data_IF_529189716971
#
_entry.id   IF_529189716971
#
_cell.length_a   1.000
_cell.length_b   1.000
_cell.length_c   1.000
_cell.angle_alpha   90.00
_cell.angle_beta   90.00
_cell.angle_gamma   90.00
#
_symmetry.space_group_name_H-M   'P 1'
#
loop_
_entity.id
_entity.type
_entity.pdbx_description
1 polymer ?
#
# COMPACT_ATOMS: atom_id res chain seq x y z
N UNK A 1 -13.69 0.50 -11.70
CA UNK A 1 -12.54 -0.20 -11.17
C UNK A 1 -12.38 -1.01 -10.04
N UNK A 2 -11.96 -2.21 -10.28
CA UNK A 2 -11.82 -2.77 -9.34
C UNK A 2 -10.96 -2.19 -8.09
N UNK A 3 -11.51 -3.48 -6.71
CA UNK A 3 -10.99 -2.96 -5.28
C UNK A 3 -9.38 -3.10 -5.49
N UNK A 4 -8.61 -3.78 -6.30
CA UNK A 4 -7.60 -4.20 -6.18
C UNK A 4 -6.84 -2.85 -6.90
N UNK A 5 -7.61 -2.82 -8.19
CA UNK A 5 -7.09 -0.94 -9.09
C UNK A 5 -7.27 -0.11 -8.32
N UNK A 6 -8.53 0.42 -7.01
CA UNK A 6 -8.09 1.29 -6.32
C UNK A 6 -7.17 1.52 -5.51
N UNK A 7 -6.80 0.36 -4.79
CA UNK A 7 -5.99 0.23 -3.99
C UNK A 7 -4.30 0.01 -4.85
N UNK A 8 -4.09 -0.12 -5.96
CA UNK A 8 -2.45 -0.10 -6.38
C UNK A 8 -2.73 1.82 -7.17
N UNK A 9 -3.41 2.41 -7.59
CA UNK A 9 -3.52 3.52 -7.47
C UNK A 9 -3.38 4.26 -6.33
N UNK A 10 -3.90 3.93 -5.27
CA UNK A 10 -3.84 4.78 -4.16
C UNK A 10 -2.42 4.66 -3.46
N UNK A 11 -1.84 3.35 -3.58
CA UNK A 11 -0.32 3.07 -3.43
C UNK A 11 0.67 3.73 -4.44
N UNK A 12 0.64 3.87 -5.62
CA UNK A 12 1.49 4.39 -6.45
C UNK A 12 1.39 5.82 -6.23
N UNK A 13 0.41 6.46 -5.54
CA UNK A 13 0.23 8.17 -5.21
C UNK A 13 0.87 8.24 -3.84
N UNK A 14 0.77 7.25 -3.53
CA UNK A 14 1.46 7.36 -2.00
C UNK A 14 3.01 7.40 -2.06
N UNK A 15 3.51 6.57 -2.89
CA UNK A 15 4.58 6.16 -3.28
C UNK A 15 5.66 7.68 -4.23
N UNK A 16 4.94 8.00 -4.94
CA UNK A 16 4.88 9.31 -5.71
C UNK A 16 5.34 10.78 -4.91
N UNK A 17 4.39 10.10 -3.44
CA UNK A 17 4.81 11.82 -2.81
C UNK A 17 5.26 11.85 -1.71
N UNK A 18 5.63 10.81 -1.59
CA UNK A 18 7.08 10.24 -0.11
C UNK A 18 8.51 10.82 -0.77
N UNK A 19 8.80 12.08 0.32
CA UNK A 19 9.59 12.89 0.33
C UNK A 19 11.31 12.30 0.92
N UNK A 20 11.07 11.22 1.63
CA UNK A 20 12.47 10.41 1.79
C UNK A 20 12.52 9.00 1.77
N UNK A 21 12.75 8.63 2.71
CA UNK A 21 13.41 6.55 2.25
C UNK A 21 11.92 6.34 3.64
N UNK A 22 12.03 7.27 4.84
CA UNK A 22 11.47 6.90 6.08
C UNK A 22 9.90 7.15 5.02
N UNK A 23 9.54 8.01 4.74
CA UNK A 23 8.14 8.35 4.00
C UNK A 23 7.96 6.70 3.30
N UNK A 24 8.53 6.76 2.50
CA UNK A 24 8.25 5.42 1.45
C UNK A 24 8.37 4.14 2.47
N UNK A 25 9.39 4.13 3.69
CA UNK A 25 9.26 2.65 4.65
C UNK A 25 7.85 2.71 4.94
N UNK A 26 7.33 3.66 5.48
CA UNK A 26 5.89 3.96 6.11
C UNK A 26 4.89 3.67 5.29
N UNK A 27 4.58 3.55 3.53
CA UNK A 27 3.85 3.55 2.74
C UNK A 27 4.51 1.60 2.36
N UNK A 28 5.45 1.56 2.60
CA UNK A 28 5.91 -0.42 2.24
C UNK A 28 4.95 -1.14 3.77
N UNK A 29 5.24 -0.28 4.65
CA UNK A 29 4.91 -0.99 6.07
C UNK A 29 3.32 -0.92 6.05
N UNK A 30 2.73 -0.23 5.57
CA UNK A 30 1.43 0.02 5.54
C UNK A 30 0.37 -1.06 4.26
N UNK A 31 1.34 -0.87 3.54
CA UNK A 31 0.78 -1.82 2.50
C UNK A 31 1.30 -3.73 2.85
N UNK A 32 2.01 -4.10 2.92
CA UNK A 32 2.66 -4.99 3.21
C UNK A 32 3.02 -5.92 4.77
N UNK A 33 2.61 -4.88 5.53
CA UNK A 33 3.16 -4.82 6.93
C UNK A 33 1.88 -6.10 7.43
N UNK A 34 1.98 -6.76 8.49
CA UNK A 34 1.40 -8.14 8.96
C UNK A 34 -0.22 -7.80 9.06
N UNK A 35 -0.98 -6.01 9.10
CA UNK A 35 -1.76 -6.05 9.06
C UNK A 35 -1.97 -5.05 7.63
N UNK A 36 -1.39 -4.42 7.05
CA UNK A 36 -1.22 -4.20 5.65
C UNK A 36 -1.99 -4.25 4.64
N UNK A 37 -2.85 -3.45 3.81
CA UNK A 37 -3.87 -3.46 3.36
C UNK A 37 -3.79 -4.50 2.27
N UNK A 38 -2.65 -4.59 1.56
CA UNK A 38 -2.43 -5.88 0.68
C UNK A 38 -2.46 -7.83 1.20
N UNK A 39 -1.79 -7.30 2.27
CA UNK A 39 -1.65 -8.61 3.21
C UNK A 39 -2.65 -9.04 4.37
N UNK A 40 -4.10 -8.13 4.37
CA UNK A 40 -5.51 -8.07 4.80
C UNK A 40 -5.95 -8.54 3.54
N UNK A 41 -5.98 -8.45 2.31
CA UNK A 41 -6.42 -8.68 1.23
C UNK A 41 -6.16 -9.96 0.98
N UNK A 42 -5.04 -10.21 1.02
CA UNK A 42 -4.68 -11.89 0.97
C UNK A 42 -5.02 -12.84 1.54
N UNK A 43 -5.99 -12.55 2.86
CA UNK A 43 -6.45 -13.40 3.50
C UNK A 43 -7.65 -13.72 3.30
N UNK A 44 -8.38 -12.67 2.55
CA UNK A 44 -9.74 -13.27 1.78
C UNK A 44 -10.03 -13.81 0.90
N UNK A 45 -8.80 -14.40 0.41
CA UNK A 45 -8.75 -15.54 -0.71
C UNK A 45 -8.74 -16.98 -0.52
#
# INVERSE_FOLDING_TARGET
MSDMETLENSLMADIASAADEQAIEAVRVSALGKKGSVSEMLKTL
#
